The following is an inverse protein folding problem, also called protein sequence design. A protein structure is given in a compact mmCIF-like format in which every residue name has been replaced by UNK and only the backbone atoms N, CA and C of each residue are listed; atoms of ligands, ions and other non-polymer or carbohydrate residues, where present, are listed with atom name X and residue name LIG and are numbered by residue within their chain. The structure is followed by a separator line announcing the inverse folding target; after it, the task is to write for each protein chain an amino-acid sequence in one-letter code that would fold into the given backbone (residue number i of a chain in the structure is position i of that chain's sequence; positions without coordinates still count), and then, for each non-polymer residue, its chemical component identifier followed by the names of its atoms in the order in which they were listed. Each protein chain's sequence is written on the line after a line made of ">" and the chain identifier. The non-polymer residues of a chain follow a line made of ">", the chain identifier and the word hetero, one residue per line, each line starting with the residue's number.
data_IF_689841207158
#
_entry.id   IF_689841207158
#
_cell.length_a   1.000
_cell.length_b   1.000
_cell.length_c   1.000
_cell.angle_alpha   90.00
_cell.angle_beta   90.00
_cell.angle_gamma   90.00
#
_symmetry.space_group_name_H-M   'P 1'
#
loop_
_entity.id
_entity.type
_entity.pdbx_description
1 polymer ?
#
# COMPACT_ATOMS: atom_id res chain seq x y z
N UNK A 1 -21.16 32.42 -47.97
CA UNK A 1 -21.53 32.06 -46.20
C UNK A 1 -20.50 30.73 -45.77
N UNK A 2 -19.19 30.49 -45.99
CA UNK A 2 -18.04 30.01 -45.74
C UNK A 2 -16.87 30.46 -46.04
N UNK A 3 -16.30 31.26 -46.32
CA UNK A 3 -15.10 32.10 -46.58
C UNK A 3 -14.67 32.04 -45.35
N UNK A 4 -15.07 33.10 -44.49
CA UNK A 4 -14.72 33.81 -43.20
C UNK A 4 -14.44 32.58 -42.17
N UNK A 5 -15.21 31.30 -42.20
CA UNK A 5 -15.04 30.37 -40.97
C UNK A 5 -14.22 29.67 -41.67
N UNK A 6 -13.50 29.08 -42.66
CA UNK A 6 -12.55 28.36 -43.56
C UNK A 6 -11.18 28.99 -42.96
N UNK A 7 -11.49 30.58 -43.58
CA UNK A 7 -9.88 30.94 -42.59
C UNK A 7 -9.72 31.23 -41.26
N UNK A 8 -10.78 31.36 -40.52
CA UNK A 8 -10.38 31.50 -39.32
C UNK A 8 -9.97 30.04 -38.81
N UNK A 9 -10.63 28.74 -39.19
CA UNK A 9 -10.19 27.51 -38.88
C UNK A 9 -9.22 27.46 -38.87
N UNK A 10 -8.38 27.62 -40.62
CA UNK A 10 -6.99 27.71 -40.92
C UNK A 10 -5.84 28.03 -40.08
N UNK A 11 -6.08 29.68 -39.27
CA UNK A 11 -5.55 30.33 -38.79
C UNK A 11 -5.06 29.44 -37.12
N UNK A 12 -6.94 28.90 -36.74
CA UNK A 12 -6.27 28.27 -35.63
C UNK A 12 -5.72 27.27 -35.61
N UNK A 13 -6.08 26.35 -36.49
CA UNK A 13 -5.21 24.91 -36.98
C UNK A 13 -3.29 25.32 -37.23
N UNK A 14 -3.05 26.25 -37.05
CA UNK A 14 -2.22 26.71 -37.89
C UNK A 14 -1.29 27.25 -36.26
N UNK A 15 -2.03 27.67 -35.42
CA UNK A 15 -1.28 28.04 -33.71
C UNK A 15 -1.18 27.02 -33.55
N UNK A 16 -2.30 26.08 -33.15
CA UNK A 16 -2.25 24.77 -32.01
C UNK A 16 -1.15 23.78 -32.61
N UNK A 17 -1.01 23.46 -34.48
CA UNK A 17 0.21 22.82 -34.55
C UNK A 17 1.14 23.40 -33.96
N UNK A 18 1.34 24.88 -34.31
CA UNK A 18 2.57 25.39 -33.71
C UNK A 18 3.15 25.54 -32.28
N UNK A 19 2.22 25.43 -31.36
CA UNK A 19 2.02 25.08 -29.68
C UNK A 19 2.58 23.72 -29.61
N UNK A 20 1.56 23.11 -30.23
CA UNK A 20 1.94 21.57 -30.20
C UNK A 20 3.24 21.01 -30.39
N UNK A 21 3.67 21.68 -31.29
CA UNK A 21 5.14 21.40 -31.35
C UNK A 21 6.24 21.95 -30.14
N UNK A 22 5.90 23.50 -30.45
CA UNK A 22 6.52 24.27 -29.46
C UNK A 22 6.55 23.47 -27.87
N UNK A 23 5.39 22.96 -27.30
CA UNK A 23 4.99 22.28 -26.25
C UNK A 23 6.20 20.68 -26.22
N UNK A 24 6.10 20.09 -27.47
CA UNK A 24 6.52 18.70 -27.66
C UNK A 24 8.25 19.05 -27.38
N UNK A 25 8.64 20.07 -28.33
CA UNK A 25 9.80 20.50 -28.01
C UNK A 25 10.68 20.76 -26.68
N UNK A 26 9.94 21.62 -26.34
CA UNK A 26 9.81 22.08 -24.76
C UNK A 26 10.21 20.88 -23.85
N UNK A 27 9.17 19.59 -23.68
CA UNK A 27 8.84 18.47 -23.25
C UNK A 27 10.22 17.88 -23.44
N UNK A 28 10.51 17.21 -24.61
CA UNK A 28 11.80 16.86 -25.62
C UNK A 28 13.04 17.33 -24.80
N UNK A 29 13.21 18.24 -24.84
CA UNK A 29 14.51 19.24 -24.00
C UNK A 29 14.15 19.03 -22.72
N UNK A 30 13.19 19.06 -21.94
CA UNK A 30 13.22 19.00 -20.23
C UNK A 30 13.94 17.41 -20.29
N UNK A 31 13.13 16.57 -21.01
CA UNK A 31 14.03 14.76 -20.78
C UNK A 31 14.77 15.32 -21.38
N UNK A 32 15.48 15.33 -22.51
CA UNK A 32 16.74 15.02 -22.38
C UNK A 32 18.29 15.61 -21.40
N UNK A 33 17.20 17.20 -20.65
CA UNK A 33 17.91 17.69 -20.30
C UNK A 33 18.20 17.19 -18.61
N UNK A 34 17.05 16.58 -18.31
CA UNK A 34 16.93 15.71 -17.00
C UNK A 34 17.80 14.47 -17.10
N UNK A 35 17.19 13.81 -18.08
CA UNK A 35 18.82 12.53 -18.42
C UNK A 35 19.79 13.06 -18.26
N UNK A 36 20.79 14.28 -18.33
CA UNK A 36 21.70 14.34 -18.01
C UNK A 36 21.85 15.02 -16.78
N UNK A 37 21.20 15.09 -16.01
CA UNK A 37 21.09 15.94 -14.72
C UNK A 37 20.88 14.53 -13.62
N UNK A 38 20.33 13.84 -13.88
CA UNK A 38 19.96 12.67 -13.18
C UNK A 38 20.78 11.36 -12.96
N UNK A 39 22.05 11.43 -13.47
CA UNK A 39 23.03 10.98 -13.76
C UNK A 39 22.67 9.29 -14.64
N UNK A 40 21.53 9.29 -15.07
CA UNK A 40 20.84 8.32 -15.83
C UNK A 40 21.71 7.86 -17.37
N UNK A 41 22.64 7.04 -17.12
CA UNK A 41 23.54 6.88 -18.14
C UNK A 41 22.77 5.54 -18.45
N UNK A 42 22.45 5.62 -20.26
CA UNK A 42 21.39 4.50 -20.93
C UNK A 42 22.39 3.50 -21.15
N UNK A 43 23.76 3.69 -21.30
CA UNK A 43 25.14 2.91 -21.94
C UNK A 43 24.89 2.23 -20.44
N UNK A 44 25.10 2.90 -19.21
CA UNK A 44 24.90 1.55 -18.24
C UNK A 44 24.09 0.66 -17.94
N UNK A 45 22.60 1.24 -17.94
CA UNK A 45 21.32 0.67 -18.31
C UNK A 45 21.46 -0.61 -19.59
N UNK A 46 21.38 0.05 -20.50
CA UNK A 46 22.02 -1.57 -21.64
C UNK A 46 22.85 -2.63 -20.79
N UNK A 47 24.20 -2.26 -20.35
CA UNK A 47 24.85 -3.10 -20.07
C UNK A 47 24.66 -3.85 -18.70
N UNK A 48 23.52 -3.32 -18.20
CA UNK A 48 23.44 -3.80 -16.70
C UNK A 48 22.13 -4.92 -17.13
N UNK A 49 21.23 -4.70 -18.02
CA UNK A 49 20.03 -5.57 -18.51
C UNK A 49 20.50 -6.90 -18.40
N UNK A 50 21.60 -7.95 -18.99
CA UNK A 50 22.21 -9.00 -18.61
C UNK A 50 22.39 -9.35 -17.38
N UNK A 51 23.11 -8.68 -16.99
CA UNK A 51 23.35 -8.58 -15.37
C UNK A 51 22.05 -9.17 -14.21
N UNK A 52 20.73 -8.42 -14.61
CA UNK A 52 19.46 -8.48 -14.41
C UNK A 52 18.90 -10.19 -13.97
N UNK A 53 19.07 -10.52 -15.78
CA UNK A 53 18.85 -12.07 -16.63
C UNK A 53 19.47 -13.03 -15.37
N UNK A 54 20.84 -12.50 -15.15
CA UNK A 54 21.79 -13.31 -14.49
C UNK A 54 21.39 -13.68 -13.19
N UNK A 55 20.89 -12.73 -12.33
CA UNK A 55 20.31 -12.36 -11.07
C UNK A 55 18.94 -13.39 -10.63
N UNK A 56 18.16 -13.00 -11.75
CA UNK A 56 16.75 -13.60 -12.15
C UNK A 56 17.37 -15.52 -12.02
N UNK A 57 18.12 -16.12 -13.30
CA UNK A 57 17.91 -17.21 -13.13
C UNK A 57 18.96 -18.02 -12.28
N UNK A 58 19.94 -17.03 -11.11
CA UNK A 58 20.91 -17.53 -10.17
C UNK A 58 19.63 -17.78 -9.06
N UNK A 59 18.59 -16.97 -8.74
CA UNK A 59 17.14 -16.66 -7.72
C UNK A 59 16.17 -18.56 -8.55
N UNK A 60 16.04 -18.68 -9.49
CA UNK A 60 15.26 -19.69 -9.81
C UNK A 60 15.53 -20.88 -9.31
N UNK A 61 15.26 -21.86 -8.47
CA UNK A 61 15.59 -22.85 -8.46
C UNK A 61 15.46 -24.27 -9.52
N UNK A 62 16.61 -24.72 -9.85
CA UNK A 62 16.98 -25.89 -10.76
C UNK A 62 16.03 -26.90 -9.91
N UNK A 63 14.84 -26.97 -10.30
CA UNK A 63 14.22 -28.31 -9.96
C UNK A 63 14.78 -29.31 -10.98
N UNK A 64 14.59 -30.57 -10.46
CA UNK A 64 15.37 -31.88 -11.12
C UNK A 64 13.68 -32.42 -10.64
N UNK A 65 12.45 -32.97 -12.21
CA UNK A 65 11.98 -33.71 -12.36
C UNK A 65 12.42 -34.98 -11.44
N UNK A 66 12.84 -35.60 -11.78
CA UNK A 66 13.06 -36.88 -11.42
C UNK A 66 13.50 -37.12 -9.83
N UNK A 67 14.15 -36.23 -9.08
CA UNK A 67 14.17 -36.57 -7.65
C UNK A 67 13.79 -35.22 -6.77
N UNK A 68 12.38 -34.58 -7.70
CA UNK A 68 12.01 -33.49 -6.75
C UNK A 68 11.40 -33.74 -5.39
N UNK A 69 10.48 -35.15 -5.37
CA UNK A 69 10.20 -35.57 -4.26
C UNK A 69 11.54 -36.27 -3.27
N UNK A 70 13.07 -36.19 -3.82
CA UNK A 70 14.31 -36.41 -3.12
C UNK A 70 14.47 -35.85 -1.48
N UNK A 71 15.01 -36.57 -0.66
CA UNK A 71 14.93 -36.06 0.90
C UNK A 71 15.84 -34.71 0.32
N UNK A 72 15.70 -34.04 1.41
CA UNK A 72 16.57 -32.70 1.92
C UNK A 72 18.19 -32.43 1.65
N UNK A 73 18.57 -33.35 1.71
CA UNK A 73 20.23 -33.56 1.03
C UNK A 73 20.34 -34.00 -0.83
N UNK A 74 19.37 -34.06 -1.24
CA UNK A 74 19.26 -34.07 -2.97
C UNK A 74 18.93 -32.49 -3.74
N UNK A 75 20.51 -32.17 -4.44
CA UNK A 75 20.17 -30.81 -5.25
C UNK A 75 19.08 -30.68 -6.05
N UNK A 76 17.94 -30.02 -6.00
CA UNK A 76 16.78 -29.10 -6.76
C UNK A 76 15.78 -30.67 -6.62
N UNK A 77 15.91 -30.61 -5.29
CA UNK A 77 14.21 -31.40 -4.54
C UNK A 77 13.69 -30.34 -3.73
N UNK A 78 12.45 -30.45 -3.61
CA UNK A 78 11.43 -29.66 -2.53
C UNK A 78 12.11 -29.62 -1.09
N UNK A 79 12.49 -30.37 -0.56
CA UNK A 79 13.24 -30.68 0.50
C UNK A 79 14.65 -30.08 0.65
N UNK A 80 15.30 -29.70 -0.31
CA UNK A 80 16.22 -29.24 -0.33
C UNK A 80 16.00 -27.79 -0.66
N UNK A 81 15.31 -27.42 -1.50
CA UNK A 81 15.09 -25.74 -1.57
C UNK A 81 13.77 -25.41 0.05
N UNK A 82 13.14 -26.01 0.42
CA UNK A 82 12.57 -25.44 1.81
C UNK A 82 13.03 -25.99 3.51
N UNK A 83 14.42 -26.46 2.85
CA UNK A 83 14.90 -27.24 4.72
C UNK A 83 14.79 -25.78 5.60
N UNK A 84 15.17 -24.77 5.58
CA UNK A 84 14.50 -23.90 6.46
C UNK A 84 13.10 -23.18 6.37
N UNK A 85 11.98 -23.53 6.28
CA UNK A 85 10.91 -23.53 6.43
C UNK A 85 10.67 -23.78 7.45
N UNK A 86 11.00 -24.22 8.41
CA UNK A 86 10.64 -24.09 9.84
C UNK A 86 11.27 -22.32 10.59
N UNK A 87 12.31 -21.95 9.64
CA UNK A 87 12.62 -20.69 10.45
C UNK A 87 11.68 -19.70 9.42
N UNK A 88 10.86 -19.80 7.99
CA UNK A 88 10.77 -19.36 7.55
C UNK A 88 9.01 -18.82 7.79
N UNK A 89 8.19 -20.05 7.79
CA UNK A 89 7.19 -19.74 8.51
C UNK A 89 6.39 -19.10 9.32
N UNK A 90 7.36 -19.40 10.79
CA UNK A 90 7.11 -18.87 12.02
C UNK A 90 7.57 -17.22 11.71
N UNK A 91 8.65 -16.46 10.85
CA UNK A 91 8.40 -15.17 10.07
C UNK A 91 7.68 -14.75 9.58
N UNK A 92 6.77 -15.11 8.48
CA UNK A 92 5.88 -14.75 7.96
C UNK A 92 4.68 -14.69 8.96
N UNK A 93 4.28 -15.54 9.58
CA UNK A 93 3.28 -15.52 10.83
C UNK A 93 3.82 -14.27 11.68
N UNK A 94 5.25 -14.01 12.06
CA UNK A 94 5.21 -12.73 12.84
C UNK A 94 4.85 -11.56 11.63
N UNK A 95 5.11 -11.29 10.60
CA UNK A 95 4.57 -10.52 9.41
C UNK A 95 3.43 -10.05 9.20
N UNK A 96 2.68 -11.26 9.72
CA UNK A 96 1.38 -11.20 9.56
C UNK A 96 0.70 -10.86 10.88
N UNK A 97 1.19 -11.08 12.17
CA UNK A 97 0.64 -10.72 13.30
C UNK A 97 0.77 -9.20 12.92
N UNK A 98 1.91 -8.76 12.68
CA UNK A 98 2.29 -7.28 12.78
C UNK A 98 1.45 -6.34 11.88
N UNK A 99 1.01 -6.92 10.50
CA UNK A 99 0.12 -6.31 9.62
C UNK A 99 -1.43 -6.64 10.45
N UNK A 100 -1.53 -7.56 11.01
CA UNK A 100 -3.06 -7.50 11.71
C UNK A 100 -3.12 -6.13 12.82
N UNK A 101 -1.85 -6.73 14.04
CA UNK A 101 -2.09 -5.71 14.61
C UNK A 101 -1.92 -3.87 14.29
N UNK A 102 -1.20 -4.18 13.69
CA UNK A 102 -1.04 -2.45 12.93
C UNK A 102 -2.67 -1.97 12.63
N UNK A 103 -3.13 -2.70 11.76
CA UNK A 103 -4.34 -2.64 11.04
C UNK A 103 -5.28 -2.04 12.34
N UNK A 104 -5.63 -3.18 13.15
CA UNK A 104 -6.38 -3.13 14.32
C UNK A 104 -6.63 -2.02 14.93
N UNK A 105 -5.47 -1.71 15.33
CA UNK A 105 -5.26 -0.64 16.27
C UNK A 105 -5.35 0.60 15.55
N UNK A 106 -5.32 0.90 14.01
CA UNK A 106 -5.27 2.02 13.33
C UNK A 106 -6.64 2.28 12.71
N UNK A 107 -7.36 0.97 12.33
CA UNK A 107 -9.06 0.99 12.14
C UNK A 107 -9.68 1.50 13.60
N UNK A 108 -8.97 1.17 15.16
CA UNK A 108 -9.64 2.09 16.15
C UNK A 108 -9.82 3.07 16.39
N UNK A 109 -8.44 3.69 16.33
CA UNK A 109 -8.01 5.14 16.76
C UNK A 109 -8.64 6.12 15.28
N UNK A 110 -8.25 5.34 14.11
CA UNK A 110 -8.97 5.99 12.64
C UNK A 110 -10.20 5.88 12.88
N UNK A 111 -11.23 5.49 13.31
CA UNK A 111 -13.03 5.38 13.47
C UNK A 111 -12.79 6.63 14.33
N UNK A 112 -12.49 6.46 15.57
CA UNK A 112 -12.87 7.56 16.51
C UNK A 112 -12.45 9.07 15.69
N UNK A 113 -11.05 8.85 15.03
CA UNK A 113 -10.44 10.63 14.80
C UNK A 113 -11.68 10.98 13.53
N UNK A 114 -11.96 10.19 12.66
CA UNK A 114 -13.25 10.41 11.45
C UNK A 114 -14.09 10.72 11.60
N UNK A 115 -14.88 10.30 13.22
CA UNK A 115 -16.13 10.70 12.99
C UNK A 115 -16.33 12.03 14.04
N UNK A 116 -14.39 12.49 14.49
CA UNK A 116 -14.21 13.97 15.25
C UNK A 116 -13.78 14.77 13.67
N UNK A 117 -12.94 14.04 12.88
CA UNK A 117 -12.84 15.20 11.56
C UNK A 117 -13.84 15.48 10.81
N UNK A 118 -14.85 14.94 10.61
CA UNK A 118 -15.58 14.62 9.40
C UNK A 118 -16.62 16.49 9.94
N UNK A 119 -17.18 17.01 8.69
CA UNK A 119 -17.97 18.01 8.97
C UNK A 119 -19.49 17.90 9.26
N UNK A 120 -19.70 16.77 9.16
CA UNK A 120 -21.14 16.63 9.16
C UNK A 120 -21.89 16.06 10.83
N UNK A 121 -20.64 15.81 11.61
CA UNK A 121 -21.10 14.93 13.09
C UNK A 121 -20.56 16.17 13.87
N UNK A 122 -20.61 17.69 13.59
CA UNK A 122 -20.93 18.78 14.50
C UNK A 122 -19.75 18.70 15.22
N UNK A 123 -18.33 18.90 14.92
CA UNK A 123 -17.32 19.07 15.62
C UNK A 123 -17.22 20.53 15.60
N UNK A 124 -16.53 20.63 16.51
CA UNK A 124 -15.41 22.16 16.87
C UNK A 124 -14.73 22.30 15.05
N UNK A 125 -14.77 23.31 14.52
CA UNK A 125 -13.72 24.03 13.18
C UNK A 125 -12.42 23.79 13.62
N UNK A 126 -11.74 24.10 14.52
CA UNK A 126 -10.48 24.15 15.24
C UNK A 126 -10.05 22.63 15.30
N UNK A 127 -10.93 21.80 16.08
CA UNK A 127 -10.43 20.26 16.10
C UNK A 127 -10.42 19.09 14.81
N UNK A 128 -11.66 19.85 13.84
CA UNK A 128 -11.37 19.21 12.83
C UNK A 128 -10.37 19.65 11.99
N UNK A 129 -9.44 20.57 11.79
CA UNK A 129 -8.69 21.34 11.56
C UNK A 129 -7.28 20.75 12.07
N UNK A 130 -7.04 20.26 13.42
CA UNK A 130 -6.30 19.88 14.25
C UNK A 130 -5.75 18.34 13.78
N UNK A 131 -7.15 17.82 13.53
CA UNK A 131 -7.13 16.42 13.36
C UNK A 131 -6.54 15.98 12.00
N UNK A 132 -7.45 16.96 10.79
CA UNK A 132 -6.91 16.78 9.56
C UNK A 132 -5.33 17.07 9.16
N UNK A 133 -4.93 18.27 9.85
CA UNK A 133 -3.60 18.52 9.94
C UNK A 133 -2.50 17.57 10.40
N UNK A 134 -2.68 16.78 11.41
CA UNK A 134 -1.69 15.80 12.27
C UNK A 134 -2.41 14.47 11.19
N UNK A 135 -3.52 14.13 10.83
CA UNK A 135 -3.51 13.35 9.40
C UNK A 135 -2.43 13.27 8.68
N UNK A 136 -2.65 14.20 7.93
CA UNK A 136 -1.86 14.58 7.01
C UNK A 136 -0.46 14.71 6.92
N UNK A 137 0.20 15.15 8.38
CA UNK A 137 1.64 14.55 8.60
C UNK A 137 1.75 13.68 8.81
N UNK A 138 1.22 12.83 9.37
CA UNK A 138 1.42 11.19 9.57
C UNK A 138 1.80 10.26 8.21
N UNK A 139 0.78 10.54 7.39
CA UNK A 139 0.91 10.39 5.67
C UNK A 139 2.31 11.08 4.89
N UNK A 140 2.46 12.20 5.26
CA UNK A 140 3.83 12.75 4.39
C UNK A 140 4.98 12.18 4.68
N UNK A 141 5.12 11.51 5.66
CA UNK A 141 6.34 10.88 6.46
C UNK A 141 5.96 8.96 5.03
N UNK A 142 7.20 8.72 4.39
CA UNK A 142 7.30 7.44 4.20
C UNK A 142 7.09 6.59 5.11
N UNK A 143 6.64 5.46 5.00
CA UNK A 143 6.61 4.29 5.94
C UNK A 143 8.15 3.53 6.55
N UNK A 144 8.80 3.78 4.92
CA UNK A 144 10.33 3.31 5.63
C UNK A 144 10.98 4.09 6.24
N UNK A 145 10.73 5.88 6.30
CA UNK A 145 11.43 6.86 6.89
C UNK A 145 10.63 6.18 8.47
N UNK A 146 9.78 6.63 8.39
CA UNK A 146 9.46 5.92 10.10
C UNK A 146 9.93 4.72 10.81
N UNK A 147 10.11 3.34 10.17
CA UNK A 147 10.68 2.27 10.69
C UNK A 147 11.68 2.89 11.03
N UNK A 148 12.89 3.51 9.91
CA UNK A 148 14.22 3.54 10.40
C UNK A 148 14.50 4.06 11.20
N UNK A 149 13.83 5.47 11.77
CA UNK A 149 13.36 6.23 13.23
C UNK A 149 12.90 5.53 14.37
N UNK A 150 12.42 4.32 13.85
CA UNK A 150 12.12 3.27 15.07
C UNK A 150 13.23 2.53 15.42
N UNK A 151 13.75 1.91 14.58
CA UNK A 151 14.51 0.82 14.49
C UNK A 151 16.05 1.56 15.73
N UNK A 152 16.34 2.96 15.20
CA UNK A 152 16.97 3.76 15.71
C UNK A 152 16.92 4.47 17.15
N UNK A 153 15.34 4.33 17.91
CA UNK A 153 14.97 3.93 19.07
C UNK A 153 14.38 3.30 19.90
N UNK A 154 14.56 1.87 19.29
CA UNK A 154 13.91 1.04 20.07
C UNK A 154 15.16 -0.46 19.56
N UNK A 155 15.38 -0.41 18.83
CA UNK A 155 16.30 -1.25 18.22
C UNK A 155 15.88 -1.88 17.42
N UNK A 156 16.42 -3.01 16.55
CA UNK A 156 16.10 -4.16 15.13
C UNK A 156 15.05 -4.78 16.56
N UNK A 157 13.67 -5.18 15.32
CA UNK A 157 12.80 -5.86 16.47
C UNK A 157 11.38 -5.43 15.53
N UNK A 158 10.05 -6.61 15.70
CA UNK A 158 8.55 -6.35 15.35
C UNK A 158 8.15 -4.97 15.60
N UNK A 159 8.93 -4.26 17.08
CA UNK A 159 8.06 -3.27 17.84
C UNK A 159 8.06 -1.84 16.72
N UNK A 160 9.72 -1.49 15.87
CA UNK A 160 9.54 -0.59 15.18
C UNK A 160 8.64 -0.58 13.59
N UNK A 161 8.55 -2.00 13.18
CA UNK A 161 7.16 -2.07 12.04
C UNK A 161 6.42 -1.87 12.30
N UNK A 162 5.97 -2.46 13.79
CA UNK A 162 4.94 -2.16 13.96
C UNK A 162 4.21 -0.72 14.39
N UNK A 163 4.79 0.19 14.61
CA UNK A 163 4.62 1.84 15.06
C UNK A 163 4.69 2.35 13.72
N UNK A 164 5.84 1.79 12.74
CA UNK A 164 5.77 2.77 11.37
C UNK A 164 4.43 2.52 10.36
N UNK A 165 4.01 1.32 10.46
CA UNK A 165 2.42 1.06 9.93
C UNK A 165 1.58 1.21 10.34
N UNK A 166 1.53 1.39 11.99
CA UNK A 166 0.19 1.71 12.71
C UNK A 166 -0.07 3.60 12.62
N UNK A 167 1.37 4.55 12.76
CA UNK A 167 1.06 5.51 12.37
C UNK A 167 0.67 5.98 10.81
N UNK A 168 1.27 5.48 10.18
CA UNK A 168 1.01 6.24 8.61
C UNK A 168 -0.24 5.46 8.21
N UNK A 169 -0.99 4.15 8.68
CA UNK A 169 -2.49 3.74 8.66
C UNK A 169 -3.07 4.44 9.44
N UNK A 170 -3.14 4.82 10.38
CA UNK A 170 -4.31 5.96 11.04
C UNK A 170 -4.25 7.36 10.19
N UNK A 171 -2.98 7.71 9.93
CA UNK A 171 -3.35 8.69 9.22
C UNK A 171 -4.24 8.65 7.54
N UNK A 172 -3.89 7.12 7.20
CA UNK A 172 -4.62 7.07 5.68
C UNK A 172 -6.18 6.47 6.31
N UNK A 173 -6.45 5.75 7.04
CA UNK A 173 -7.92 5.54 7.16
C UNK A 173 -8.22 6.44 7.75
N UNK A 174 -7.84 7.58 8.54
CA UNK A 174 -8.81 8.57 9.15
C UNK A 174 -9.30 9.30 8.04
N UNK A 175 -8.23 9.57 7.17
CA UNK A 175 -8.88 10.47 5.53
C UNK A 175 -10.00 9.68 5.19
N UNK A 176 -9.69 9.08 4.67
CA UNK A 176 -10.57 8.06 3.91
C UNK A 176 -12.00 7.95 4.88
N UNK A 177 -11.50 7.68 5.67
CA UNK A 177 -13.08 7.31 6.74
C UNK A 177 -13.93 8.71 7.02
N UNK A 178 -13.13 9.91 7.08
CA UNK A 178 -13.71 10.92 7.45
C UNK A 178 -14.75 11.71 5.67
N UNK A 179 -13.68 11.48 5.00
CA UNK A 179 -14.29 11.59 3.69
C UNK A 179 -15.48 10.78 3.47
N UNK A 180 -15.69 9.25 3.53
CA UNK A 180 -16.84 8.22 3.67
C UNK A 180 -18.06 8.70 4.95
N UNK A 181 -17.69 9.88 5.88
CA UNK A 181 -18.55 9.85 6.64
C UNK A 181 -19.27 11.26 5.95
N UNK A 182 -18.49 11.97 5.29
CA UNK A 182 -19.04 13.80 4.75
C UNK A 182 -19.40 13.49 3.72
N UNK A 183 -19.37 11.87 2.78
CA UNK A 183 -19.92 11.48 1.66
C UNK A 183 -21.47 11.09 1.66
N UNK A 184 -21.82 10.47 3.14
CA UNK A 184 -23.01 10.08 3.58
C UNK A 184 -23.96 11.03 2.90
N UNK A 185 -25.04 10.20 3.01
CA UNK A 185 -26.68 10.89 2.83
C UNK A 185 -26.82 11.47 4.50
N UNK A 186 -27.55 12.87 4.43
CA UNK A 186 -27.93 13.33 5.51
C UNK A 186 -29.44 13.11 5.19
N UNK A 187 -30.26 12.55 4.43
CA UNK A 187 -31.66 12.65 4.48
C UNK A 187 -32.23 11.60 6.13
N UNK A 188 -31.45 10.36 6.27
CA UNK A 188 -31.49 9.64 7.65
C UNK A 188 -31.66 10.28 8.60
N UNK A 189 -30.13 11.37 8.62
CA UNK A 189 -29.91 12.13 9.94
C UNK A 189 -30.68 13.16 9.78
N UNK A 190 -31.17 13.68 8.91
CA UNK A 190 -32.57 15.20 9.11
C UNK A 190 -34.08 14.22 9.09
N UNK A 191 -34.30 12.74 9.11
CA UNK A 191 -35.98 12.03 9.45
C UNK A 191 -35.06 11.76 11.09
N UNK A 192 -34.04 11.54 11.55
CA UNK A 192 -34.18 10.93 12.60
C UNK A 192 -34.17 12.55 13.93
N UNK A 193 -33.44 13.16 13.20
CA UNK A 193 -33.64 14.81 13.94
C UNK A 193 -35.07 15.24 14.50
N UNK A 194 -35.70 15.39 12.81
CA UNK A 194 -36.98 15.24 13.36
C UNK A 194 -38.20 14.69 14.29
N UNK A 195 -38.02 13.54 14.50
CA UNK A 195 -38.20 12.62 15.61
C UNK A 195 -38.22 13.25 16.88
N UNK A 196 -36.73 13.94 16.93
CA UNK A 196 -36.49 14.29 18.59
C UNK A 196 -34.95 13.90 18.57
N UNK A 197 -34.17 12.94 18.02
CA UNK A 197 -32.89 11.61 18.08
C UNK A 197 -32.23 12.91 18.57
N UNK A 198 -31.34 12.54 19.37
CA UNK A 198 -30.28 13.06 20.10
C UNK A 198 -29.08 13.09 18.87
N UNK A 199 -27.86 13.44 18.93
CA UNK A 199 -26.65 13.98 18.68
C UNK A 199 -26.20 12.45 17.91
N UNK A 200 -25.92 11.47 19.51
CA UNK A 200 -25.35 10.19 19.57
C UNK A 200 -26.53 8.89 18.51
N UNK A 201 -27.98 9.28 19.09
CA UNK A 201 -28.48 8.32 18.71
C UNK A 201 -28.65 8.83 16.87
N UNK A 202 -28.49 10.05 16.03
CA UNK A 202 -28.35 10.26 14.80
C UNK A 202 -27.03 9.61 14.02
N UNK A 203 -26.07 9.69 15.04
CA UNK A 203 -24.61 8.85 14.45
C UNK A 203 -24.61 7.33 14.61
N UNK A 204 -25.11 6.48 15.54
CA UNK A 204 -25.48 5.47 15.72
C UNK A 204 -26.43 4.64 14.67
N UNK A 205 -27.84 5.53 14.33
CA UNK A 205 -28.69 4.99 13.62
C UNK A 205 -28.96 4.79 12.45
N UNK A 206 -28.45 6.55 11.93
CA UNK A 206 -28.38 7.08 10.57
C UNK A 206 -27.13 6.86 9.98
N UNK A 207 -26.02 7.30 10.55
CA UNK A 207 -24.48 7.62 9.54
C UNK A 207 -23.82 6.41 9.67
N UNK A 208 -24.10 5.93 10.54
CA UNK A 208 -23.44 4.57 10.82
C UNK A 208 -23.11 3.14 10.17
N UNK A 209 -24.65 3.05 9.86
CA UNK A 209 -25.14 2.00 9.21
C UNK A 209 -24.82 2.23 7.55
N UNK A 210 -24.40 3.51 7.08
CA UNK A 210 -24.16 3.82 5.48
C UNK A 210 -22.76 3.55 5.71
N UNK A 211 -21.69 3.94 6.28
CA UNK A 211 -20.19 4.16 6.25
C UNK A 211 -20.23 2.75 6.71
N UNK A 212 -20.69 1.62 7.43
CA UNK A 212 -19.71 0.59 8.11
C UNK A 212 -19.30 0.04 6.87
N UNK A 213 -19.90 -0.30 5.94
CA UNK A 213 -19.49 -1.22 4.78
C UNK A 213 -18.32 -1.25 4.28
N UNK A 214 -18.14 0.58 4.16
CA UNK A 214 -17.14 1.37 3.16
C UNK A 214 -15.86 1.22 4.00
N UNK A 215 -16.16 1.61 5.73
CA UNK A 215 -14.93 1.15 6.61
C UNK A 215 -14.01 -0.02 6.62
N UNK A 216 -15.58 -1.23 6.73
CA UNK A 216 -15.00 -2.15 6.55
C UNK A 216 -13.84 -3.19 5.29
N UNK A 217 -14.22 -2.39 4.51
CA UNK A 217 -13.81 -2.37 2.84
C UNK A 217 -12.32 -2.48 2.87
N UNK A 218 -12.12 -0.48 3.49
CA UNK A 218 -10.45 0.00 3.92
C UNK A 218 -10.30 -0.71 4.21
N UNK A 219 -10.37 -1.44 5.73
CA UNK A 219 -9.59 -2.10 6.55
C UNK A 219 -9.09 -3.43 5.90
N UNK A 220 -9.89 -4.02 4.92
CA UNK A 220 -9.05 -5.40 4.93
C UNK A 220 -8.35 -4.98 3.38
N UNK A 221 -8.73 -3.84 3.21
CA UNK A 221 -7.59 -3.44 1.65
C UNK A 221 -6.36 -3.04 2.42
N UNK A 222 -6.46 -2.30 3.63
CA UNK A 222 -5.12 -1.96 4.26
C UNK A 222 -4.40 -3.02 5.05
N UNK A 223 -5.04 -4.20 5.37
CA UNK A 223 -4.85 -5.11 6.22
C UNK A 223 -3.22 -5.40 5.17
N UNK A 224 -3.93 -5.97 3.63
CA UNK A 224 -2.96 -6.20 2.31
C UNK A 224 -1.94 -5.60 2.33
N UNK A 225 -2.58 -4.29 2.18
CA UNK A 225 -1.28 -3.16 2.05
C UNK A 225 -0.48 -3.30 3.27
N UNK A 226 -0.19 -3.58 4.61
CA UNK A 226 0.25 -3.24 5.92
C UNK A 226 1.26 -4.75 5.39
N UNK A 227 0.83 -5.98 5.22
CA UNK A 227 2.01 -7.10 4.62
C UNK A 227 2.80 -6.88 3.78
N UNK A 228 2.32 -6.02 2.59
CA UNK A 228 3.25 -6.06 1.51
C UNK A 228 4.02 -5.01 2.48
N UNK A 229 3.96 -4.02 3.45
CA UNK A 229 5.12 -2.61 3.58
C UNK A 229 6.02 -3.50 4.64
N UNK A 230 5.21 -4.26 5.31
CA UNK A 230 5.95 -4.76 6.44
C UNK A 230 7.11 -5.83 6.21
N UNK A 231 6.80 -6.51 4.62
CA UNK A 231 8.33 -7.33 4.32
C UNK A 231 9.10 -6.73 3.84
N UNK A 232 9.01 -5.67 3.45
CA UNK A 232 9.79 -3.90 3.17
C UNK A 232 10.32 -3.63 4.26
N UNK A 233 9.78 -3.15 5.04
CA UNK A 233 9.99 -2.51 6.61
C UNK A 233 11.71 -3.94 7.28
N UNK A 234 10.67 -4.87 6.71
CA UNK A 234 11.88 -5.87 7.55
C UNK A 234 13.24 -5.89 7.36
N UNK A 235 13.29 -5.44 5.78
CA UNK A 235 14.56 -4.78 5.20
C UNK A 235 15.26 -4.17 5.96
N UNK A 236 15.22 -3.10 6.63
CA UNK A 236 15.74 -2.34 7.53
C UNK A 236 15.49 -2.90 8.85
N UNK A 237 15.41 -4.20 8.91
CA UNK A 237 15.39 -4.45 10.45
C UNK A 237 13.44 -4.18 10.95
N UNK A 238 13.20 -3.88 10.93
CA UNK A 238 11.81 -4.06 10.98
C UNK A 238 10.99 -5.36 11.67
N UNK A 239 12.03 -6.22 11.85
CA UNK A 239 11.87 -8.08 12.19
C UNK A 239 10.86 -8.66 10.47
N UNK A 240 10.56 -10.09 11.28
CA UNK A 240 9.55 -10.49 9.86
C UNK A 240 10.49 -11.31 9.00
N UNK A 241 9.69 -11.42 7.98
CA UNK A 241 10.35 -12.36 6.98
C UNK A 241 11.23 -11.61 6.27
N UNK A 242 11.17 -10.51 6.16
CA UNK A 242 11.76 -8.94 5.16
C UNK A 242 13.11 -9.12 5.58
N UNK A 243 13.26 -9.63 6.62
CA UNK A 243 14.59 -9.42 8.13
C UNK A 243 15.27 -10.43 7.41
N UNK A 244 14.71 -11.67 7.14
CA UNK A 244 15.13 -12.57 6.60
C UNK A 244 15.52 -12.93 5.22
N UNK A 245 14.95 -12.62 4.38
CA UNK A 245 15.05 -12.24 3.04
C UNK A 245 16.22 -11.21 2.57
N UNK A 246 16.60 -10.46 3.74
CA UNK A 246 17.48 -9.22 3.18
C UNK A 246 18.70 -9.88 4.30
N UNK A 247 19.01 -11.02 5.09
CA UNK A 247 19.81 -11.96 5.30
C UNK A 247 19.99 -13.07 4.64
N UNK A 248 19.32 -13.11 3.53
CA UNK A 248 19.45 -14.74 2.98
C UNK A 248 20.20 -13.89 1.46
N UNK A 249 19.83 -12.47 1.29
CA UNK A 249 20.46 -11.76 -0.17
C UNK A 249 21.66 -11.70 0.78
N UNK A 250 22.13 -11.03 1.89
CA UNK A 250 23.73 -10.63 2.16
C UNK A 250 24.34 -11.87 2.39
N UNK A 251 24.03 -13.28 2.33
CA UNK A 251 24.61 -14.48 2.60
C UNK A 251 25.00 -15.34 1.06
N UNK A 252 23.98 -14.42 0.05
CA UNK A 252 24.51 -15.33 -1.48
C UNK A 252 23.15 -16.99 -1.11
N UNK A 253 22.33 -16.42 -0.42
CA UNK A 253 21.62 -17.91 -0.34
C UNK A 253 19.98 -17.70 -1.37
N UNK A 254 20.74 -18.14 -2.76
CA UNK A 254 19.47 -17.40 -3.55
C UNK A 254 18.39 -18.68 -3.31
N UNK A 255 18.48 -20.05 -3.33
CA UNK A 255 17.52 -21.44 -2.91
C UNK A 255 17.03 -19.94 -2.08
N UNK A 256 17.40 -19.75 -0.87
CA UNK A 256 16.35 -19.17 0.11
C UNK A 256 15.79 -18.22 0.00
N UNK A 257 16.69 -17.25 -0.83
CA UNK A 257 15.61 -15.96 -1.37
C UNK A 257 13.95 -16.06 -2.52
N UNK A 258 14.57 -16.90 -3.13
CA UNK A 258 13.23 -17.40 -3.86
C UNK A 258 12.69 -18.16 -3.10
N UNK A 259 13.04 -19.31 -2.33
CA UNK A 259 11.82 -19.43 -1.26
C UNK A 259 11.32 -18.41 -1.04
N UNK A 260 11.46 -17.68 -0.20
CA UNK A 260 11.02 -16.80 0.97
C UNK A 260 10.39 -15.61 0.03
N UNK A 261 10.83 -15.14 -1.23
CA UNK A 261 9.79 -14.83 -2.40
C UNK A 261 8.83 -15.33 -2.57
N UNK A 262 8.79 -16.82 -3.22
CA UNK A 262 7.51 -17.56 -3.43
C UNK A 262 6.52 -17.65 -2.66
N UNK A 263 6.57 -17.87 -0.71
CA UNK A 263 6.12 -17.87 0.27
C UNK A 263 5.33 -16.30 0.37
N UNK A 264 6.06 -15.17 0.26
CA UNK A 264 5.67 -13.91 0.52
C UNK A 264 4.39 -14.05 -0.64
N UNK A 265 4.62 -14.29 -1.89
CA UNK A 265 3.52 -14.57 -3.33
C UNK A 265 2.59 -15.21 -2.79
N UNK A 266 2.56 -16.08 -2.17
CA UNK A 266 1.21 -17.13 -2.05
C UNK A 266 0.45 -16.58 -1.00
N UNK A 267 1.22 -15.75 -0.01
CA UNK A 267 -0.05 -15.29 1.50
C UNK A 267 0.05 -14.32 0.96
N UNK A 268 0.40 -13.54 -0.33
CA UNK A 268 -0.21 -11.87 -0.80
C UNK A 268 -0.95 -12.36 -1.65
N UNK A 269 -1.26 -13.75 -2.55
CA UNK A 269 -2.21 -13.52 -2.86
C UNK A 269 -3.50 -14.10 -2.15
N UNK A 270 -3.20 -14.97 -1.19
CA UNK A 270 -4.18 -15.64 -0.09
C UNK A 270 -4.72 -14.36 0.11
N UNK A 271 -4.25 -13.47 0.85
CA UNK A 271 -4.58 -12.39 1.89
C UNK A 271 -5.45 -11.36 0.47
N UNK A 272 -5.28 -11.32 -0.72
CA UNK A 272 -6.10 -10.37 -1.59
C UNK A 272 -7.05 -11.22 -2.21
N UNK A 273 -6.95 -12.41 -2.37
CA UNK A 273 -8.45 -13.42 -2.69
C UNK A 273 -9.20 -13.14 -1.41
N UNK A 274 -8.36 -13.65 0.09
CA UNK A 274 -9.80 -13.47 0.85
C UNK A 274 -10.62 -12.07 0.89
N UNK A 275 -9.11 -11.08 1.33
CA UNK A 275 -9.77 -9.58 1.22
C UNK A 275 -10.75 -9.25 0.11
N UNK A 276 -10.98 -9.69 -1.32
CA UNK A 276 -11.69 -9.80 -2.28
C UNK A 276 -12.98 -10.32 -2.00
N UNK A 277 -13.39 -11.28 -1.50
CA UNK A 277 -14.55 -12.05 -1.12
C UNK A 277 -14.74 -11.14 0.28
N UNK A 278 -14.29 -10.87 1.26
CA UNK A 278 -15.10 -10.37 2.33
C UNK A 278 -15.47 -8.84 1.63
N UNK A 279 -14.99 -7.66 0.88
CA UNK A 279 -15.47 -7.07 0.21
C UNK A 279 -16.56 -7.43 -0.55
N UNK A 280 -17.01 -8.30 -1.45
CA UNK A 280 -18.31 -8.82 -1.90
C UNK A 280 -19.33 -8.76 -1.15
N UNK A 281 -18.96 -9.61 0.04
CA UNK A 281 -19.90 -9.94 1.09
C UNK A 281 -20.69 -8.75 1.71
N UNK A 282 -19.66 -7.56 2.00
CA UNK A 282 -19.63 -6.64 2.79
C UNK A 282 -20.43 -5.13 2.02
N UNK A 283 -20.19 -5.27 0.82
CA UNK A 283 -20.68 -4.21 -0.20
C UNK A 283 -21.88 -4.57 -1.49
N UNK A 284 -21.66 -5.48 -1.87
CA UNK A 284 -22.45 -6.01 -2.52
C UNK A 284 -23.93 -7.01 -1.69
N UNK A 285 -23.90 -7.06 -0.73
CA UNK A 285 -25.42 -7.98 0.54
C UNK A 285 -25.24 -8.68 0.42
N UNK A 286 -25.10 -9.92 1.34
CA UNK A 286 -25.43 -11.13 0.97
C UNK A 286 -26.62 -11.11 0.24
N UNK A 287 -27.19 -11.89 -1.14
CA UNK A 287 -27.66 -12.55 -1.32
C UNK A 287 -28.43 -13.64 -0.87
#
# INVERSE_FOLDING_TARGET
>A
MNTDFNRYYQQIRGKQKRETLIWSLALAIIYLGAGSIAEFNLHTVFISIPHFFDYLAETIPVLHLNSLFADGRTEGSFAYWGYRLHIQLPLIWETLQLAIASTILSVIVATVLAFMAANNTQSPAWLRLMIRTFVAFLRTMPELAWAVMFVMAFGIGAIPGFLALALHTIGSLTKLFYESLETASDKPVRGLAACGAGKLQRMRFALWPQVKPIFLSYSFMRLEINFRQSTILGLVGAGGIGQELMTSIKLDRYDQVSMTLLLIIIVVSLLDYASGQLRKRVVEGAS
#
